data_IF_536227496147
#
_entry.id   IF_536227496147
#
_cell.length_a   1.000
_cell.length_b   1.000
_cell.length_c   1.000
_cell.angle_alpha   90.00
_cell.angle_beta   90.00
_cell.angle_gamma   90.00
#
_symmetry.space_group_name_H-M   'P 1'
#
loop_
_entity.id
_entity.type
_entity.pdbx_description
1 polymer ?
#
# COMPACT_ATOMS: atom_id res chain seq x y z
N UNK A 1 21.45 5.08 -16.44
CA UNK A 1 22.69 4.26 -15.26
C UNK A 1 22.01 4.37 -13.77
N UNK A 2 21.01 5.56 -13.64
CA UNK A 2 20.32 5.59 -12.31
C UNK A 2 18.88 4.61 -12.69
N UNK A 3 17.43 4.73 -13.38
CA UNK A 3 16.96 3.98 -13.55
C UNK A 3 17.16 2.56 -13.81
N UNK A 4 18.18 1.75 -14.59
CA UNK A 4 18.06 0.53 -14.38
C UNK A 4 18.66 0.23 -12.71
N UNK A 5 18.74 0.73 -11.99
CA UNK A 5 19.09 0.36 -10.82
C UNK A 5 17.84 -0.01 -10.03
N UNK A 6 17.04 0.76 -10.28
CA UNK A 6 15.67 1.24 -9.70
C UNK A 6 15.27 0.04 -9.08
N UNK A 7 14.71 -1.13 -10.07
CA UNK A 7 14.27 -2.38 -9.41
C UNK A 7 15.21 -3.18 -8.38
N UNK A 8 16.41 -2.80 -8.11
CA UNK A 8 17.58 -3.64 -7.13
C UNK A 8 17.43 -2.38 -6.07
N UNK A 9 16.80 -1.54 -5.92
CA UNK A 9 17.04 -0.48 -4.93
C UNK A 9 15.23 -0.70 -3.83
N UNK A 10 14.44 -1.18 -4.82
CA UNK A 10 13.35 -1.36 -4.60
C UNK A 10 13.38 -2.71 -3.33
N UNK A 11 14.31 -3.73 -4.48
CA UNK A 11 14.00 -4.97 -3.40
C UNK A 11 14.78 -4.90 -2.51
N UNK A 12 16.56 -3.72 -2.39
CA UNK A 12 16.51 -3.88 -1.13
C UNK A 12 16.40 -2.95 0.11
N UNK A 13 14.84 -2.35 -0.41
CA UNK A 13 14.41 -1.22 0.56
C UNK A 13 13.68 -2.44 1.48
N UNK A 14 12.43 -3.07 0.37
CA UNK A 14 11.50 -4.35 1.18
C UNK A 14 12.51 -5.83 1.93
N UNK A 15 13.69 -5.77 1.58
CA UNK A 15 14.22 -6.71 2.60
C UNK A 15 14.53 -6.34 3.71
N UNK A 16 15.17 -5.13 3.86
CA UNK A 16 15.68 -3.95 4.79
C UNK A 16 14.73 -3.51 5.82
N UNK A 17 13.44 -3.89 5.08
CA UNK A 17 12.40 -3.88 6.46
C UNK A 17 12.18 -5.13 6.86
N UNK A 18 11.83 -4.94 8.24
CA UNK A 18 11.93 -4.14 9.43
C UNK A 18 13.10 -4.06 9.74
N UNK A 19 13.86 -4.45 9.74
CA UNK A 19 15.38 -4.68 10.81
C UNK A 19 16.12 -3.60 10.53
N UNK A 20 16.61 -2.94 9.60
CA UNK A 20 17.09 -2.15 9.37
C UNK A 20 16.59 -0.81 8.95
N UNK A 21 15.45 -0.69 8.57
CA UNK A 21 14.75 0.64 7.95
C UNK A 21 13.42 0.29 8.44
N UNK A 22 12.62 1.51 9.57
CA UNK A 22 11.29 1.87 9.91
C UNK A 22 10.34 2.06 8.48
N UNK A 23 9.22 2.11 9.27
CA UNK A 23 8.06 1.98 8.35
C UNK A 23 8.17 3.42 7.79
N UNK A 24 8.27 5.01 8.49
CA UNK A 24 8.23 5.81 7.89
C UNK A 24 9.47 6.24 6.84
N UNK A 25 10.18 5.47 6.80
CA UNK A 25 12.00 5.52 6.10
C UNK A 25 11.54 5.03 5.19
N UNK A 26 10.52 3.55 5.29
CA UNK A 26 10.36 2.51 4.11
C UNK A 26 9.69 3.77 3.00
N UNK A 27 8.51 4.45 3.79
CA UNK A 27 7.63 4.93 2.94
C UNK A 27 8.10 6.47 2.26
N UNK A 28 9.04 7.11 3.13
CA UNK A 28 9.68 8.21 2.79
C UNK A 28 10.16 7.74 1.32
N UNK A 29 11.22 6.86 1.38
CA UNK A 29 12.55 6.19 0.65
C UNK A 29 11.59 5.44 -0.62
N UNK A 30 10.38 4.95 -0.93
CA UNK A 30 9.69 4.26 -1.67
C UNK A 30 8.83 5.25 -2.21
N UNK A 31 8.26 6.28 -1.89
CA UNK A 31 7.57 7.77 -2.54
C UNK A 31 8.16 8.17 -3.11
N UNK A 32 9.88 8.83 -2.43
CA UNK A 32 10.65 9.71 -3.19
C UNK A 32 11.24 8.80 -4.42
N UNK A 33 11.24 7.67 -4.67
CA UNK A 33 12.03 6.79 -5.50
C UNK A 33 10.83 6.19 -6.45
N UNK A 34 9.40 6.55 -6.80
CA UNK A 34 8.62 6.30 -7.36
C UNK A 34 8.23 7.17 -8.19
N UNK A 35 8.51 8.77 -7.37
CA UNK A 35 8.38 9.97 -7.63
C UNK A 35 9.59 10.67 -8.91
N UNK A 36 10.63 10.32 -8.38
CA UNK A 36 11.86 10.65 -9.55
C UNK A 36 12.08 9.91 -10.50
N UNK A 37 10.93 8.37 -10.61
CA UNK A 37 10.77 7.68 -11.82
C UNK A 37 9.79 8.17 -12.43
N UNK A 38 8.55 8.38 -11.80
CA UNK A 38 7.55 9.19 -12.56
C UNK A 38 7.89 10.16 -13.60
N UNK A 39 9.15 10.90 -13.13
CA UNK A 39 8.89 12.05 -13.57
C UNK A 39 9.97 11.77 -15.25
N UNK A 40 10.75 10.65 -14.97
CA UNK A 40 11.24 9.74 -16.12
C UNK A 40 11.26 8.76 -16.94
N UNK A 41 10.82 8.11 -16.50
CA UNK A 41 9.62 7.17 -17.05
C UNK A 41 8.53 5.96 -16.57
N UNK A 42 7.60 6.63 -16.79
CA UNK A 42 6.40 5.78 -15.95
C UNK A 42 6.26 4.14 -16.04
N UNK A 43 7.16 3.59 -17.16
CA UNK A 43 7.03 2.35 -17.24
C UNK A 43 7.78 1.59 -16.04
N UNK A 44 9.11 2.25 -15.95
CA UNK A 44 9.98 1.73 -14.79
C UNK A 44 9.28 2.39 -13.24
N UNK A 45 8.92 2.84 -13.26
CA UNK A 45 7.97 4.16 -11.88
C UNK A 45 6.78 2.77 -11.39
N UNK A 46 5.97 2.34 -12.49
CA UNK A 46 5.10 1.47 -12.26
C UNK A 46 5.76 -0.05 -12.17
N UNK A 47 6.64 -0.35 -12.76
CA UNK A 47 7.60 -1.70 -12.16
C UNK A 47 7.79 -1.79 -11.05
N UNK A 48 8.31 -0.32 -10.44
CA UNK A 48 9.19 -0.32 -8.88
C UNK A 48 7.74 -0.44 -8.07
N UNK A 49 6.39 -0.19 -8.11
CA UNK A 49 5.15 -0.05 -7.52
C UNK A 49 4.89 -1.55 -7.62
N UNK A 50 4.85 -2.20 -8.81
CA UNK A 50 4.70 -3.78 -8.70
C UNK A 50 5.21 -5.06 -8.28
N UNK A 51 6.41 -4.40 -7.45
CA UNK A 51 7.27 -4.94 -6.84
C UNK A 51 6.84 -5.04 -5.17
N UNK A 52 6.65 -3.57 -4.94
CA UNK A 52 5.63 -3.10 -4.23
C UNK A 52 4.37 -4.24 -3.75
N UNK A 53 3.79 -4.39 -4.81
CA UNK A 53 2.35 -5.07 -4.61
C UNK A 53 2.89 -7.04 -4.71
N UNK A 54 3.81 -7.39 -5.31
CA UNK A 54 4.24 -8.30 -5.43
C UNK A 54 4.96 -9.05 -3.91
N UNK A 55 5.36 -8.71 -3.07
CA UNK A 55 5.76 -8.19 -1.74
C UNK A 55 4.60 -7.95 -0.76
N UNK A 56 3.72 -7.29 -0.85
CA UNK A 56 2.39 -7.30 -0.27
C UNK A 56 1.62 -8.72 -0.52
N UNK A 57 1.53 -9.07 -1.74
CA UNK A 57 1.16 -10.59 -2.43
C UNK A 57 1.81 -11.89 -1.57
N UNK A 58 3.16 -11.89 -1.38
CA UNK A 58 3.59 -12.86 -0.78
C UNK A 58 3.56 -12.80 0.58
N UNK A 59 2.58 -12.01 0.88
CA UNK A 59 2.28 -12.40 2.48
C UNK A 59 0.91 -12.47 2.43
N UNK A 60 0.32 -13.59 2.76
CA UNK A 60 -0.80 -13.86 2.98
C UNK A 60 -1.63 -12.91 3.94
N UNK A 61 -3.16 -12.79 3.44
CA UNK A 61 -4.11 -11.53 3.89
C UNK A 61 -4.38 -12.45 4.61
N UNK A 62 -5.06 -11.03 5.96
CA UNK A 62 -5.53 -11.90 7.36
C UNK A 62 -7.16 -12.51 7.10
N UNK A 63 -7.30 -13.78 6.86
CA UNK A 63 -8.48 -14.24 6.96
C UNK A 63 -8.53 -14.77 7.98
N UNK A 64 -9.90 -15.22 8.29
CA UNK A 64 -10.25 -16.27 9.53
C UNK A 64 -9.84 -17.27 9.66
N UNK A 65 -9.13 -18.31 8.41
CA UNK A 65 -8.62 -19.27 8.01
C UNK A 65 -7.20 -19.22 8.54
N UNK A 66 -6.61 -17.74 8.18
CA UNK A 66 -4.98 -18.02 8.54
C UNK A 66 -4.67 -17.56 9.59
N UNK A 67 -5.37 -16.97 10.30
CA UNK A 67 -5.91 -16.49 11.74
C UNK A 67 -5.93 -17.94 12.46
N UNK A 68 -7.03 -18.76 12.07
CA UNK A 68 -6.97 -20.15 13.03
C UNK A 68 -5.44 -21.09 12.74
N UNK A 69 -4.84 -20.82 11.50
CA UNK A 69 -3.41 -21.56 11.76
C UNK A 69 -1.97 -20.95 12.05
N UNK A 70 -2.09 -19.60 12.26
CA UNK A 70 -1.28 -18.58 12.83
C UNK A 70 -1.16 -18.29 14.41
N UNK A 71 -2.78 -17.78 14.63
CA UNK A 71 -3.16 -17.08 15.98
C UNK A 71 -3.17 -18.51 17.39
N UNK A 72 -2.14 -19.27 17.29
CA UNK A 72 -1.85 -19.77 18.35
C UNK A 72 -1.27 -18.44 19.46
N UNK A 73 -1.68 -17.89 20.44
CA UNK A 73 -1.10 -16.95 21.36
C UNK A 73 0.16 -16.63 21.57
N UNK A 74 0.70 -18.00 21.08
CA UNK A 74 2.27 -18.45 21.46
C UNK A 74 3.38 -18.08 20.43
N UNK A 75 2.71 -17.87 19.17
CA UNK A 75 3.80 -17.25 18.16
C UNK A 75 3.63 -15.67 17.81
N UNK A 76 4.72 -14.77 18.34
CA UNK A 76 4.63 -13.48 17.87
C UNK A 76 5.10 -13.01 16.54
N UNK A 77 5.57 -14.31 15.48
CA UNK A 77 5.81 -13.61 14.28
C UNK A 77 4.89 -14.26 13.48
N UNK A 78 3.56 -14.63 13.72
CA UNK A 78 2.23 -14.50 12.91
C UNK A 78 1.87 -12.49 13.27
N UNK A 79 1.73 -12.20 14.42
CA UNK A 79 1.29 -10.52 14.53
C UNK A 79 2.53 -9.96 13.89
N UNK A 80 3.54 -9.87 14.02
CA UNK A 80 4.68 -9.40 13.10
C UNK A 80 4.20 -9.45 11.52
N UNK A 81 4.03 -10.45 10.94
CA UNK A 81 3.86 -10.48 9.38
C UNK A 81 2.29 -9.74 9.32
N UNK A 82 1.21 -9.89 9.87
CA UNK A 82 0.04 -8.79 10.02
C UNK A 82 0.36 -7.44 9.79
N UNK A 83 1.39 -6.98 10.84
CA UNK A 83 1.97 -5.62 11.10
C UNK A 83 2.69 -5.55 9.95
N UNK A 84 3.33 -6.05 9.20
CA UNK A 84 4.57 -5.76 8.08
C UNK A 84 4.00 -5.56 6.60
N UNK A 85 2.47 -6.74 6.35
CA UNK A 85 1.72 -6.66 5.74
C UNK A 85 0.71 -5.15 6.10
N UNK A 86 0.71 -4.67 6.45
CA UNK A 86 -0.17 -3.37 6.91
C UNK A 86 0.67 -2.14 6.62
N UNK A 87 1.80 -2.38 6.95
CA UNK A 87 2.88 -1.04 6.81
C UNK A 87 3.19 -1.18 5.18
N UNK A 88 3.27 -1.93 4.60
CA UNK A 88 3.11 -2.12 3.17
C UNK A 88 2.22 -2.15 2.59
N UNK A 89 1.00 -2.07 2.69
CA UNK A 89 0.04 -1.16 2.51
C UNK A 89 -0.42 -0.04 2.36
N UNK A 90 -0.24 0.43 3.74
CA UNK A 90 0.12 2.08 4.15
C UNK A 90 1.07 2.83 2.69
N UNK A 91 2.49 2.21 2.64
CA UNK A 91 3.34 2.61 1.24
C UNK A 91 3.05 2.44 0.03
N UNK A 92 2.16 1.63 -0.14
CA UNK A 92 1.56 1.31 -1.09
C UNK A 92 0.45 2.70 -1.76
N UNK A 93 -0.44 2.86 -0.43
CA UNK A 93 -0.91 3.99 -0.67
C UNK A 93 -0.30 5.38 -0.94
N UNK A 94 0.77 5.29 -0.03
CA UNK A 94 1.27 6.91 -0.60
C UNK A 94 1.75 6.90 -1.88
N UNK A 95 2.20 6.10 -2.56
CA UNK A 95 2.29 6.20 -3.82
C UNK A 95 0.96 6.48 -4.85
N UNK A 96 -0.29 7.00 -4.35
CA UNK A 96 -1.21 8.04 -5.78
C UNK A 96 -1.08 8.98 -5.38
N UNK A 97 0.33 9.67 -4.34
CA UNK A 97 0.58 11.54 -4.68
C UNK A 97 1.27 11.37 -5.97
N UNK A 98 2.38 10.30 -6.21
CA UNK A 98 3.56 10.39 -6.80
C UNK A 98 2.97 9.56 -8.43
N UNK A 99 2.40 8.84 -8.90
CA UNK A 99 2.29 7.88 -9.51
C UNK A 99 2.04 8.78 -11.00
N UNK A 100 1.81 8.60 -12.43
CA UNK A 100 1.62 9.49 -13.11
C UNK A 100 -0.16 9.24 -13.25
N UNK A 101 -1.00 9.96 -13.64
CA UNK A 101 -1.96 9.96 -13.67
C UNK A 101 -2.73 9.06 -15.04
N UNK A 102 -2.06 8.51 -15.63
CA UNK A 102 -2.15 6.98 -16.58
C UNK A 102 -1.86 5.96 -15.72
N UNK A 103 -0.93 5.56 -14.98
CA UNK A 103 -1.54 4.56 -13.92
C UNK A 103 -2.07 4.70 -12.68
N UNK A 104 -2.96 5.94 -12.35
CA UNK A 104 -3.65 6.24 -10.93
C UNK A 104 -4.95 5.53 -10.75
N UNK A 105 -5.53 5.48 -12.03
CA UNK A 105 -6.59 4.44 -12.26
C UNK A 105 -6.02 3.02 -11.67
N UNK A 106 -5.43 1.94 -11.62
CA UNK A 106 -4.60 0.94 -11.99
C UNK A 106 -4.25 0.88 -10.37
N UNK A 107 -3.48 1.92 -9.94
CA UNK A 107 -2.89 1.78 -8.50
C UNK A 107 -4.22 1.32 -7.59
N UNK A 108 -5.49 2.67 -7.84
CA UNK A 108 -6.67 2.62 -7.22
C UNK A 108 -7.68 0.93 -7.60
N UNK A 109 -6.93 0.62 -8.60
CA UNK A 109 -8.01 -0.67 -8.94
C UNK A 109 -6.81 -1.70 -7.76
N UNK A 110 -5.60 -1.86 -7.58
CA UNK A 110 -4.93 -2.63 -6.83
C UNK A 110 -5.01 -2.59 -5.71
N UNK A 111 -5.02 -1.30 -4.70
CA UNK A 111 -5.09 -0.86 -3.70
C UNK A 111 -6.56 -1.40 -2.97
N UNK A 112 -7.70 -1.44 -4.33
CA UNK A 112 -9.13 -1.52 -3.46
C UNK A 112 -9.18 -3.18 -4.02
N UNK A 113 -8.12 -3.91 -4.46
CA UNK A 113 -8.35 -5.89 -4.50
C UNK A 113 -7.54 -6.03 -3.14
N UNK A 114 -6.31 -5.32 -3.18
CA UNK A 114 -5.66 -5.74 -1.88
C UNK A 114 -6.45 -5.50 -0.62
N UNK A 115 -7.44 -4.23 0.13
CA UNK A 115 -8.04 -3.80 1.13
C UNK A 115 -9.31 -5.03 1.16
N UNK A 116 -10.00 -5.42 -0.26
CA UNK A 116 -10.87 -6.12 -0.14
C UNK A 116 -10.41 -7.86 0.07
N UNK A 117 -9.52 -7.88 0.22
CA UNK A 117 -9.03 -9.08 0.63
C UNK A 117 -8.59 -9.58 2.20
N UNK A 118 -8.21 -8.27 2.41
CA UNK A 118 -7.97 -8.41 4.37
C UNK A 118 -9.22 -8.46 5.21
N UNK A 119 -9.38 -9.56 6.07
CA UNK A 119 -10.25 -9.03 6.88
C UNK A 119 -11.13 -8.05 7.49
N UNK A 120 -11.95 -7.49 7.88
CA UNK A 120 -11.94 -6.53 9.06
C UNK A 120 -11.84 -6.82 10.69
N UNK A 121 -10.58 -6.05 10.29
CA UNK A 121 -9.62 -5.79 11.46
C UNK A 121 -9.44 -4.58 11.82
N UNK A 122 -8.96 -4.47 12.77
CA UNK A 122 -8.25 -2.83 13.21
C UNK A 122 -7.36 -2.32 12.59
N UNK A 123 -6.53 -3.12 12.30
CA UNK A 123 -5.25 -3.15 11.32
C UNK A 123 -5.59 -2.67 9.42
N UNK A 124 -6.93 -3.40 9.09
CA UNK A 124 -7.28 -2.89 7.65
C UNK A 124 -8.26 -1.40 7.96
N UNK A 125 -8.94 -1.11 9.24
CA UNK A 125 -9.39 0.54 9.11
C UNK A 125 -8.54 1.59 9.61
N UNK A 126 -7.31 0.67 10.12
CA UNK A 126 -6.27 2.25 10.18
C UNK A 126 -5.52 2.64 8.86
N UNK A 127 -5.60 1.18 8.04
CA UNK A 127 -4.79 1.60 6.70
C UNK A 127 -6.09 2.57 5.63
N UNK A 128 -7.49 2.19 6.17
CA UNK A 128 -8.32 2.53 5.56
C UNK A 128 -8.29 4.04 5.58
N UNK A 129 -8.36 4.22 6.89
CA UNK A 129 -8.45 5.95 7.56
C UNK A 129 -6.84 6.88 7.13
N UNK A 130 -6.18 6.20 6.59
CA UNK A 130 -4.72 6.95 6.78
C UNK A 130 -5.19 7.28 4.70
N UNK A 131 -5.61 5.90 4.10
CA UNK A 131 -6.03 6.63 2.55
C UNK A 131 -6.84 7.25 2.87
N UNK A 132 -8.08 7.77 3.44
CA UNK A 132 -8.99 8.83 3.43
C UNK A 132 -7.88 10.34 3.84
N UNK A 133 -6.71 10.20 4.84
CA UNK A 133 -6.41 11.52 5.09
C UNK A 133 -5.25 11.95 3.93
N UNK A 134 -5.09 10.98 2.76
CA UNK A 134 -4.09 11.24 2.07
C UNK A 134 -4.72 11.65 0.80
N UNK A 135 -5.95 10.59 0.45
CA UNK A 135 -6.83 11.34 -0.36
C UNK A 135 -7.53 13.10 -0.22
N UNK A 136 -7.88 13.03 0.80
CA UNK A 136 -8.52 14.26 1.27
C UNK A 136 -7.57 15.61 1.26
N UNK A 137 -6.27 15.21 1.55
CA UNK A 137 -5.20 16.46 2.08
C UNK A 137 -4.38 16.06 1.07
N UNK A 138 -3.61 15.21 0.52
CA UNK A 138 -1.99 15.18 -0.48
C UNK A 138 -2.67 15.03 -2.16
N UNK A 139 -3.95 14.92 -2.41
CA UNK A 139 -4.12 14.87 -3.83
C UNK A 139 -4.17 16.20 -4.13
N UNK A 140 -3.68 16.13 -5.61
CA UNK A 140 -4.19 17.39 -6.40
C UNK A 140 -5.52 17.35 -6.85
N UNK A 141 -6.48 19.12 -6.91
CA UNK A 141 -7.83 18.92 -7.50
C UNK A 141 -7.83 17.76 -8.79
N UNK A 142 -7.53 17.74 -9.79
CA UNK A 142 -7.95 16.64 -10.83
C UNK A 142 -7.97 14.89 -10.48
N UNK A 143 -7.39 14.43 -9.28
CA UNK A 143 -7.07 13.06 -8.58
C UNK A 143 -8.25 12.96 -7.35
N UNK A 144 -8.07 14.09 -6.77
CA UNK A 144 -9.09 13.96 -5.56
C UNK A 144 -10.49 13.64 -5.89
N UNK A 145 -11.16 14.89 -6.99
CA UNK A 145 -12.74 14.24 -7.09
C UNK A 145 -12.94 12.80 -7.74
N UNK A 146 -12.06 12.24 -7.97
CA UNK A 146 -12.18 10.63 -8.89
C UNK A 146 -11.87 9.80 -7.79
N UNK A 147 -11.00 10.10 -6.89
CA UNK A 147 -10.29 9.21 -5.76
C UNK A 147 -11.19 9.43 -4.44
N UNK A 148 -12.40 10.51 -4.21
CA UNK A 148 -12.95 10.57 -3.54
C UNK A 148 -14.32 9.66 -3.90
N UNK A 149 -14.53 9.86 -4.70
CA UNK A 149 -16.10 9.07 -5.51
C UNK A 149 -15.86 7.59 -5.20
N UNK A 150 -14.31 6.90 -6.12
CA UNK A 150 -14.38 5.59 -5.32
C UNK A 150 -13.83 5.10 -4.18
N UNK A 151 -13.31 6.04 -3.15
CA UNK A 151 -12.93 5.98 -1.93
C UNK A 151 -14.54 5.32 -1.14
N UNK A 152 -15.68 6.48 -1.24
CA UNK A 152 -17.16 6.34 -1.17
C UNK A 152 -17.44 4.65 -1.08
N UNK A 153 -17.10 4.31 -3.29
CA UNK A 153 -17.50 2.95 -3.42
C UNK A 153 -16.70 1.89 -2.58
N UNK A 154 -15.27 2.27 -2.12
CA UNK A 154 -14.63 1.19 -1.47
C UNK A 154 -15.37 1.16 -0.07
N UNK A 155 -15.50 2.38 0.43
CA UNK A 155 -16.18 2.01 2.09
C UNK A 155 -17.22 1.21 2.44
N UNK A 156 -18.51 1.86 1.25
CA UNK A 156 -19.27 0.55 0.94
C UNK A 156 -19.08 -0.41 1.31
N UNK A 157 -18.24 -0.77 0.10
CA UNK A 157 -17.90 -2.36 -0.30
C UNK A 157 -17.58 -3.30 1.38
N UNK A 158 -16.36 -2.66 1.72
CA UNK A 158 -15.67 -2.77 3.38
C UNK A 158 -16.80 -2.41 4.44
N UNK A 159 -18.02 -2.54 4.41
CA UNK A 159 -18.97 -1.98 5.15
C UNK A 159 -18.49 -1.04 6.39
N UNK A 160 -17.97 -0.18 6.18
CA UNK A 160 -17.77 1.10 6.98
C UNK A 160 -18.48 2.04 7.01
N UNK A 161 -19.62 2.28 5.84
CA UNK A 161 -20.43 3.66 5.74
C UNK A 161 -21.09 3.38 7.03
N UNK A 162 -20.80 4.29 7.99
CA UNK A 162 -21.53 4.83 8.96
C UNK A 162 -20.41 5.28 10.29
N UNK A 163 -18.94 5.40 10.08
CA UNK A 163 -18.29 5.71 11.10
C UNK A 163 -16.95 7.02 10.78
N UNK A 164 -17.38 7.58 9.55
CA UNK A 164 -16.87 8.93 9.52
C UNK A 164 -17.70 10.29 9.42
#
# INVERSE_FOLDING_TARGET
>A
MALELAPYYSDMLLQAYPALVSVDQLRHAYAAMVDCLAEQDEAYAWLVVQRLIDAIDAIPPMTPANISVEASPEDPAAGATAVARGHLLVTLCDQLRVVSLAQFDQLLAEVRRLLLAETASAARTAVVKILFDDISQQLDFTRKEHATKWYLSLATELGISGAL
#
